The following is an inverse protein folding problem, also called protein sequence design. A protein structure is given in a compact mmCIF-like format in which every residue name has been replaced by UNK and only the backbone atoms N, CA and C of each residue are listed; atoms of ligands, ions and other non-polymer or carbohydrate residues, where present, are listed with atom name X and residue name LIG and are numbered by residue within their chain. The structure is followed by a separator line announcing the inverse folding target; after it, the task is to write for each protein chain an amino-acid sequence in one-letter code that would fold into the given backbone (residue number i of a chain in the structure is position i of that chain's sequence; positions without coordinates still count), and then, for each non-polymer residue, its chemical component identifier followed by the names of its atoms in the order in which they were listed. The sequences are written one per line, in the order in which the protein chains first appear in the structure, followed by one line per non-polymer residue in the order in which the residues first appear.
data_IF_179318527197
#
_entry.id   IF_179318527197
#
_cell.length_a   1.000
_cell.length_b   1.000
_cell.length_c   1.000
_cell.angle_alpha   90.00
_cell.angle_beta   90.00
_cell.angle_gamma   90.00
#
_symmetry.space_group_name_H-M   'P 1'
#
loop_
_entity.id
_entity.type
_entity.pdbx_description
1 polymer ?
#
# COMPACT_ATOMS: atom_id res chain seq x y z
N UNK A 1 -6.89 24.64 -37.31
CA UNK A 1 -7.40 23.21 -37.17
C UNK A 1 -7.03 23.50 -35.38
N UNK A 2 -7.70 22.92 -34.46
CA UNK A 2 -7.88 23.08 -33.45
C UNK A 2 -6.86 21.45 -33.16
N UNK A 3 -6.41 21.79 -32.27
CA UNK A 3 -5.53 20.78 -32.30
C UNK A 3 -5.85 19.96 -30.07
N UNK A 4 -6.84 20.75 -29.61
CA UNK A 4 -7.46 20.90 -28.30
C UNK A 4 -8.75 20.19 -28.19
N UNK A 5 -9.24 19.16 -27.68
CA UNK A 5 -10.89 19.02 -27.43
C UNK A 5 -11.14 19.76 -26.19
N UNK A 6 -12.08 20.78 -26.57
CA UNK A 6 -12.66 21.77 -25.26
C UNK A 6 -13.77 20.94 -25.18
N UNK A 7 -14.27 20.92 -23.55
CA UNK A 7 -15.42 20.33 -23.27
C UNK A 7 -15.79 21.58 -22.26
N UNK A 8 -17.26 21.35 -22.30
CA UNK A 8 -17.71 22.69 -21.78
C UNK A 8 -18.04 23.79 -22.09
N UNK A 9 -17.63 24.13 -23.65
CA UNK A 9 -17.61 25.23 -24.07
C UNK A 9 -18.30 26.36 -23.41
N UNK A 10 -19.70 26.02 -23.76
CA UNK A 10 -20.74 27.60 -23.39
C UNK A 10 -21.13 27.12 -22.50
N UNK A 11 -20.04 26.54 -20.83
CA UNK A 11 -20.55 27.08 -19.56
C UNK A 11 -19.68 28.34 -19.21
N UNK A 12 -20.48 29.53 -19.00
CA UNK A 12 -19.86 30.76 -18.56
C UNK A 12 -19.74 31.14 -16.96
N UNK A 13 -19.86 30.29 -16.23
CA UNK A 13 -19.96 30.54 -14.22
C UNK A 13 -19.73 28.96 -13.61
N UNK A 14 -19.31 28.85 -13.06
CA UNK A 14 -18.54 27.93 -12.02
C UNK A 14 -19.99 27.28 -11.49
N UNK A 15 -21.20 27.94 -11.35
CA UNK A 15 -22.52 27.66 -11.02
C UNK A 15 -23.17 26.40 -11.83
N UNK A 16 -23.09 26.48 -12.91
CA UNK A 16 -23.02 25.91 -14.31
C UNK A 16 -22.46 24.90 -14.95
N UNK A 17 -21.00 24.12 -13.87
CA UNK A 17 -20.62 23.06 -13.75
C UNK A 17 -21.15 22.10 -13.96
N UNK A 18 -20.93 21.17 -14.53
CA UNK A 18 -20.88 19.61 -14.11
C UNK A 18 -20.48 18.82 -12.98
N UNK A 19 -20.97 18.08 -12.54
CA UNK A 19 -20.12 17.61 -11.51
C UNK A 19 -18.75 16.82 -11.73
N UNK A 20 -19.28 16.09 -13.03
CA UNK A 20 -17.93 15.12 -14.12
C UNK A 20 -18.10 16.18 -15.51
N UNK A 21 -16.75 16.25 -16.02
CA UNK A 21 -16.66 16.43 -17.36
C UNK A 21 -15.49 15.50 -17.72
N UNK A 22 -15.99 14.69 -19.01
CA UNK A 22 -14.65 14.02 -19.62
C UNK A 22 -15.13 13.02 -20.48
N UNK A 23 -14.44 12.01 -20.73
CA UNK A 23 -14.45 11.17 -21.82
C UNK A 23 -15.04 9.28 -21.28
N UNK A 24 -16.32 8.89 -22.01
CA UNK A 24 -16.86 8.14 -21.43
C UNK A 24 -16.42 6.74 -22.21
N UNK A 25 -16.01 5.62 -21.78
CA UNK A 25 -15.30 4.54 -22.57
C UNK A 25 -16.73 3.27 -22.28
N UNK A 26 -17.71 3.18 -23.05
CA UNK A 26 -19.06 2.29 -23.12
C UNK A 26 -18.26 0.78 -23.50
N UNK A 27 -18.69 -0.12 -22.00
CA UNK A 27 -18.16 -1.28 -22.48
C UNK A 27 -19.00 -2.29 -22.76
N UNK A 28 -20.28 -1.66 -23.46
CA UNK A 28 -21.05 -2.67 -23.90
C UNK A 28 -22.02 -3.45 -22.10
N UNK A 29 -22.89 -4.33 -22.80
CA UNK A 29 -23.33 -5.19 -21.79
C UNK A 29 -22.73 -6.23 -21.93
N UNK A 30 -22.53 -7.11 -20.94
CA UNK A 30 -21.65 -8.36 -20.87
C UNK A 30 -22.97 -8.95 -21.01
N UNK A 31 -23.13 -10.39 -20.89
CA UNK A 31 -24.34 -11.47 -20.58
C UNK A 31 -25.01 -11.62 -19.01
N UNK A 32 -24.21 -10.76 -18.30
CA UNK A 32 -24.45 -11.06 -16.66
C UNK A 32 -24.89 -9.62 -16.26
N UNK A 33 -25.12 -8.64 -17.51
CA UNK A 33 -25.60 -7.11 -16.99
C UNK A 33 -24.90 -6.60 -15.88
N UNK A 34 -23.48 -7.12 -15.13
CA UNK A 34 -22.92 -6.00 -14.53
C UNK A 34 -21.48 -5.46 -15.32
N UNK A 35 -21.13 -4.78 -16.17
CA UNK A 35 -20.37 -4.39 -17.45
C UNK A 35 -20.61 -3.03 -17.01
N UNK A 36 -19.50 -2.47 -16.20
CA UNK A 36 -19.63 -0.99 -15.76
C UNK A 36 -18.63 -0.61 -17.02
N UNK A 37 -18.97 0.77 -17.28
CA UNK A 37 -18.15 1.55 -17.85
C UNK A 37 -17.20 2.43 -17.54
N UNK A 38 -16.13 2.90 -18.33
CA UNK A 38 -15.22 3.53 -17.76
C UNK A 38 -15.58 4.88 -17.76
N UNK A 39 -14.69 5.49 -17.31
CA UNK A 39 -14.40 7.55 -17.33
C UNK A 39 -13.55 8.08 -17.21
N UNK A 40 -12.97 8.43 -17.68
CA UNK A 40 -11.69 9.41 -17.04
C UNK A 40 -12.56 10.93 -17.49
N UNK A 41 -12.54 11.78 -16.01
CA UNK A 41 -13.60 12.59 -16.19
C UNK A 41 -12.52 13.47 -14.65
N UNK A 42 -12.85 15.24 -14.88
CA UNK A 42 -12.58 16.04 -14.28
C UNK A 42 -13.84 15.99 -13.59
N UNK A 43 -13.48 15.53 -11.70
CA UNK A 43 -14.60 15.31 -10.96
C UNK A 43 -14.69 16.58 -10.03
N UNK A 44 -15.11 17.44 -10.23
CA UNK A 44 -15.70 18.92 -9.20
C UNK A 44 -16.16 18.65 -7.83
N UNK A 45 -16.52 17.21 -8.01
CA UNK A 45 -16.57 16.99 -6.06
C UNK A 45 -15.43 16.87 -5.39
N UNK A 46 -14.03 16.30 -5.84
CA UNK A 46 -12.80 15.99 -5.30
C UNK A 46 -12.51 17.01 -4.47
N UNK A 47 -12.57 16.57 -2.66
CA UNK A 47 -12.12 17.86 -2.18
C UNK A 47 -11.03 17.56 -1.79
N UNK A 48 -9.66 18.69 -1.98
CA UNK A 48 -8.49 18.25 -1.93
C UNK A 48 -8.27 18.79 -0.21
N UNK A 49 -7.60 17.85 -0.02
CA UNK A 49 -6.82 17.21 1.68
C UNK A 49 -6.18 18.58 1.73
N UNK A 50 -5.87 19.74 1.41
CA UNK A 50 -5.44 20.98 2.03
C UNK A 50 -4.01 20.79 1.23
N UNK A 51 -3.14 20.02 0.31
CA UNK A 51 -1.95 19.22 0.17
C UNK A 51 -1.87 20.62 -0.96
N UNK A 52 -2.38 21.03 -1.73
CA UNK A 52 -2.44 21.67 -2.94
C UNK A 52 -1.54 22.79 -3.09
N UNK A 53 -0.35 23.23 -3.42
CA UNK A 53 -0.43 25.07 -3.47
C UNK A 53 -1.01 25.66 -3.96
N UNK A 54 -1.79 25.38 -5.13
CA UNK A 54 -2.55 26.28 -5.34
C UNK A 54 -4.55 27.20 -4.99
N UNK A 55 -4.56 26.38 -3.66
CA UNK A 55 -5.34 26.88 -3.12
C UNK A 55 -6.99 26.59 -3.71
N UNK A 56 -7.37 25.55 -3.18
CA UNK A 56 -9.16 26.04 -2.84
C UNK A 56 -10.02 25.81 -4.63
N UNK A 57 -9.05 25.05 -5.40
CA UNK A 57 -9.82 24.87 -6.92
C UNK A 57 -9.89 22.97 -6.30
N UNK A 58 -11.19 22.58 -6.00
CA UNK A 58 -11.84 21.64 -6.06
C UNK A 58 -11.77 20.98 -7.03
N UNK A 59 -11.22 19.96 -7.22
CA UNK A 59 -11.72 18.80 -8.49
C UNK A 59 -10.30 18.46 -9.06
N UNK A 60 -10.06 17.41 -9.42
CA UNK A 60 -9.69 16.34 -9.97
C UNK A 60 -9.44 15.31 -11.71
N UNK A 61 -8.73 15.27 -11.84
CA UNK A 61 -8.34 14.26 -13.15
C UNK A 61 -8.67 13.22 -12.28
N UNK A 62 -9.74 11.80 -12.34
CA UNK A 62 -9.75 10.86 -12.24
C UNK A 62 -10.59 10.02 -13.29
N UNK A 63 -10.27 8.59 -12.70
CA UNK A 63 -10.66 7.62 -13.66
C UNK A 63 -11.72 6.70 -12.81
N UNK A 64 -12.97 6.43 -13.31
CA UNK A 64 -14.22 5.93 -12.43
C UNK A 64 -14.54 4.81 -13.50
N UNK A 65 -14.80 3.72 -13.07
CA UNK A 65 -15.95 2.53 -13.48
C UNK A 65 -17.27 3.02 -12.67
N UNK A 66 -18.51 2.66 -13.55
CA UNK A 66 -20.15 3.11 -13.26
C UNK A 66 -20.68 2.45 -14.04
N UNK A 67 -22.15 1.61 -13.49
CA UNK A 67 -22.66 0.86 -14.44
C UNK A 67 -23.97 2.28 -14.53
N UNK A 68 -23.80 3.19 -13.73
CA UNK A 68 -25.05 3.93 -13.71
C UNK A 68 -25.13 5.84 -13.84
N UNK A 69 -23.88 6.10 -14.38
CA UNK A 69 -23.21 7.11 -14.85
C UNK A 69 -22.86 8.00 -13.68
N UNK A 70 -22.31 7.44 -13.06
CA UNK A 70 -21.24 8.15 -11.87
C UNK A 70 -22.40 8.43 -10.75
N UNK A 71 -23.39 7.87 -10.48
CA UNK A 71 -24.33 8.22 -9.38
C UNK A 71 -23.21 7.47 -8.36
N UNK A 72 -23.28 6.25 -8.48
CA UNK A 72 -22.15 5.04 -8.36
C UNK A 72 -20.97 5.14 -8.79
N UNK A 73 -19.43 5.30 -7.93
CA UNK A 73 -18.83 4.77 -8.48
C UNK A 73 -17.42 4.38 -7.74
N UNK A 74 -16.63 3.42 -8.60
CA UNK A 74 -14.93 3.42 -7.95
C UNK A 74 -14.19 3.85 -8.46
N UNK A 75 -13.25 3.46 -8.11
CA UNK A 75 -11.76 4.23 -8.66
C UNK A 75 -11.28 2.91 -9.08
N UNK A 76 -10.26 3.62 -10.56
CA UNK A 76 -9.97 2.42 -11.04
C UNK A 76 -8.46 2.32 -11.27
N UNK A 77 -7.45 1.50 -11.78
CA UNK A 77 -5.92 1.42 -11.37
C UNK A 77 -5.30 2.24 -12.91
N UNK A 78 -4.84 2.99 -12.96
CA UNK A 78 -4.03 3.57 -13.96
C UNK A 78 -2.24 3.09 -14.27
N UNK A 79 -2.79 2.44 -15.22
CA UNK A 79 -1.05 1.53 -15.62
C UNK A 79 -0.30 2.49 -16.74
N UNK A 80 0.84 2.72 -16.34
CA UNK A 80 1.75 3.52 -16.89
C UNK A 80 3.19 2.82 -17.22
N UNK A 81 3.92 3.55 -17.87
CA UNK A 81 5.22 2.98 -17.88
C UNK A 81 5.84 4.03 -16.64
N UNK A 82 5.91 5.04 -16.95
CA UNK A 82 6.14 5.94 -16.34
C UNK A 82 5.17 7.45 -15.82
N UNK A 83 5.37 7.47 -14.56
CA UNK A 83 4.56 8.52 -13.92
C UNK A 83 5.21 9.44 -13.84
N UNK A 84 5.56 11.08 -14.08
CA UNK A 84 6.40 11.63 -13.93
C UNK A 84 5.41 13.15 -13.09
N UNK A 85 5.42 12.80 -11.81
CA UNK A 85 4.28 13.28 -10.87
C UNK A 85 4.89 13.53 -9.77
N UNK A 86 4.50 14.53 -8.25
CA UNK A 86 4.64 14.43 -7.18
C UNK A 86 3.89 13.78 -6.33
N UNK A 87 3.84 12.80 -5.72
CA UNK A 87 2.74 12.10 -5.03
C UNK A 87 2.91 12.65 -3.84
N UNK A 88 1.55 13.27 -3.26
CA UNK A 88 1.43 14.11 -1.51
C UNK A 88 1.16 12.74 -0.93
N UNK A 89 0.57 11.76 -1.09
CA UNK A 89 -0.12 10.36 -0.44
C UNK A 89 0.02 9.25 -0.89
N UNK A 90 0.72 8.33 -0.12
CA UNK A 90 0.72 7.30 -0.39
C UNK A 90 0.20 6.35 0.66
N UNK A 91 -0.86 5.54 0.36
CA UNK A 91 -1.81 4.54 0.81
C UNK A 91 -1.05 3.60 1.75
N UNK A 92 -0.07 3.22 1.25
CA UNK A 92 0.79 1.83 1.78
C UNK A 92 2.54 2.43 2.18
N UNK A 93 2.99 2.03 3.41
CA UNK A 93 4.12 2.95 4.06
C UNK A 93 5.44 2.05 3.97
N UNK A 94 5.58 1.34 3.48
CA UNK A 94 6.73 0.15 3.60
C UNK A 94 7.11 -0.07 2.11
N UNK A 95 8.48 -0.18 1.95
CA UNK A 95 9.43 -1.06 1.23
C UNK A 95 9.44 -2.36 1.17
N UNK A 96 9.15 -3.14 0.83
CA UNK A 96 9.32 -4.42 -0.09
C UNK A 96 10.28 -4.84 -0.85
N UNK A 97 10.59 -6.00 -0.97
CA UNK A 97 11.28 -7.01 -1.71
C UNK A 97 10.90 -8.19 -1.54
N UNK A 98 10.64 -8.86 -3.29
CA UNK A 98 10.54 -10.73 -3.18
C UNK A 98 11.44 -11.08 -3.41
N UNK A 99 11.53 -12.08 -2.17
CA UNK A 99 12.84 -13.40 -2.01
C UNK A 99 11.75 -14.46 -2.35
N UNK A 100 12.59 -15.86 -2.60
CA UNK A 100 12.46 -16.80 -2.87
C UNK A 100 11.81 -17.58 -1.08
N UNK A 101 10.41 -18.20 -1.17
CA UNK A 101 10.26 -19.15 0.55
C UNK A 101 9.87 -20.31 0.35
N UNK A 102 10.05 -21.18 1.17
CA UNK A 102 9.77 -22.64 1.33
C UNK A 102 8.27 -22.65 1.18
N UNK A 103 7.51 -21.87 1.67
CA UNK A 103 6.01 -21.95 1.98
C UNK A 103 5.23 -20.67 2.04
N UNK A 104 3.89 -20.56 1.62
CA UNK A 104 3.13 -19.26 2.13
C UNK A 104 3.24 -19.11 3.21
N UNK A 105 3.29 -17.19 3.94
CA UNK A 105 2.96 -16.96 4.89
C UNK A 105 2.50 -15.56 4.80
N UNK A 106 1.68 -15.80 6.04
CA UNK A 106 0.39 -14.74 6.10
C UNK A 106 1.45 -13.12 6.58
N UNK A 107 0.71 -11.78 6.20
CA UNK A 107 1.50 -10.62 6.69
C UNK A 107 1.17 -10.86 8.47
N UNK A 108 2.57 -9.77 8.43
CA UNK A 108 3.06 -9.54 9.45
C UNK A 108 3.93 -10.60 10.47
N UNK A 109 4.27 -11.86 9.85
CA UNK A 109 4.97 -13.33 10.27
C UNK A 109 6.53 -12.54 9.90
N UNK A 110 7.64 -12.76 10.87
CA UNK A 110 8.61 -12.50 10.77
C UNK A 110 9.13 -13.30 10.33
N UNK A 111 10.49 -13.13 9.17
CA UNK A 111 10.96 -13.94 8.55
C UNK A 111 12.80 -13.55 8.37
N UNK A 112 12.87 -14.85 8.23
CA UNK A 112 14.79 -14.93 8.53
C UNK A 112 15.63 -15.55 6.90
N UNK A 113 17.17 -15.07 6.89
CA UNK A 113 17.81 -15.39 5.79
C UNK A 113 18.20 -16.89 6.28
N UNK A 114 17.64 -17.74 4.83
CA UNK A 114 17.97 -19.07 5.11
C UNK A 114 19.15 -20.20 3.94
N UNK A 115 19.42 -19.14 3.04
CA UNK A 115 20.10 -19.61 2.19
C UNK A 115 19.41 -20.11 0.87
N UNK A 116 19.02 -21.44 0.60
CA UNK A 116 17.85 -21.50 -0.51
C UNK A 116 16.95 -22.37 0.66
N UNK A 117 15.63 -22.05 0.14
CA UNK A 117 15.57 -20.64 -0.21
C UNK A 117 15.65 -19.38 0.35
N UNK A 118 15.56 -18.55 -0.25
CA UNK A 118 16.22 -16.96 0.24
C UNK A 118 15.97 -16.74 2.19
N UNK A 119 14.39 -16.89 1.69
CA UNK A 119 14.09 -16.56 3.18
C UNK A 119 13.12 -17.53 3.99
N UNK A 120 12.90 -17.93 5.22
CA UNK A 120 11.91 -18.70 5.95
C UNK A 120 11.37 -18.16 6.91
N UNK A 121 10.16 -18.53 7.71
CA UNK A 121 9.76 -18.05 8.41
C UNK A 121 11.03 -18.01 9.66
N UNK A 122 11.34 -17.08 10.60
CA UNK A 122 11.95 -16.97 12.09
C UNK A 122 11.62 -17.81 12.71
N UNK A 123 12.10 -18.58 13.29
CA UNK A 123 11.95 -19.57 14.70
C UNK A 123 12.76 -19.75 15.52
N UNK A 124 14.03 -18.28 15.50
CA UNK A 124 14.62 -18.15 16.90
C UNK A 124 14.09 -17.32 17.62
N UNK A 125 14.49 -17.22 18.56
CA UNK A 125 14.40 -15.93 19.32
C UNK A 125 15.98 -15.10 19.26
N UNK A 126 15.60 -13.95 19.19
CA UNK A 126 16.96 -12.78 18.98
C UNK A 126 17.53 -13.18 17.82
N UNK A 127 17.05 -13.58 16.41
CA UNK A 127 17.32 -14.16 15.36
C UNK A 127 18.75 -13.12 14.62
N UNK A 128 19.52 -12.92 14.71
CA UNK A 128 20.54 -12.07 14.18
C UNK A 128 20.33 -12.48 12.07
N UNK A 129 20.12 -13.37 12.42
CA UNK A 129 19.94 -13.43 10.82
C UNK A 129 18.43 -12.94 9.87
N UNK A 130 18.06 -12.18 10.86
CA UNK A 130 16.52 -11.62 10.78
C UNK A 130 15.84 -11.03 9.28
N UNK A 131 15.36 -11.06 8.31
CA UNK A 131 15.50 -10.51 7.15
C UNK A 131 14.35 -9.52 6.95
N UNK A 132 13.09 -9.32 7.68
CA UNK A 132 12.33 -8.22 8.04
C UNK A 132 10.60 -9.03 8.55
N UNK A 133 9.32 -8.53 7.62
CA UNK A 133 8.29 -9.01 8.22
C UNK A 133 7.29 -8.99 6.61
N UNK A 134 6.80 -9.88 6.68
CA UNK A 134 5.58 -9.87 5.33
C UNK A 134 4.74 -8.76 5.26
N UNK A 135 5.06 -8.23 4.32
CA UNK A 135 3.68 -7.12 4.07
C UNK A 135 3.13 -7.40 3.20
N UNK A 136 1.83 -6.84 3.59
CA UNK A 136 0.50 -7.09 2.77
C UNK A 136 0.51 -6.04 1.56
N UNK A 137 0.69 -5.29 1.70
CA UNK A 137 0.65 -4.01 0.61
C UNK A 137 1.91 -3.04 0.53
N UNK A 138 2.96 -3.28 0.03
CA UNK A 138 3.94 -2.58 -0.06
C UNK A 138 3.99 -0.95 -0.84
N UNK A 139 4.18 -0.01 -0.28
CA UNK A 139 4.56 0.96 -1.27
C UNK A 139 5.13 1.02 -2.47
N UNK A 140 6.07 0.36 -2.28
CA UNK A 140 7.32 0.31 -3.25
C UNK A 140 7.75 -1.62 -2.99
N UNK A 141 7.90 -2.12 -4.61
CA UNK A 141 7.90 -3.77 -4.27
C UNK A 141 9.04 -3.84 -5.22
N UNK A 142 9.95 -4.08 -4.52
CA UNK A 142 11.39 -4.44 -5.34
C UNK A 142 11.54 -6.16 -5.96
N UNK A 143 12.12 -6.54 -6.85
CA UNK A 143 11.97 -8.14 -7.75
C UNK A 143 10.60 -8.59 -7.88
N UNK A 144 9.74 -7.85 -8.55
CA UNK A 144 8.42 -8.24 -8.64
C UNK A 144 7.80 -9.17 -9.47
N UNK A 145 8.75 -9.14 -10.54
CA UNK A 145 8.92 -10.20 -11.26
C UNK A 145 8.94 -11.60 -10.83
N UNK A 146 9.57 -11.57 -9.48
CA UNK A 146 9.49 -12.99 -9.10
C UNK A 146 8.01 -13.87 -9.12
N UNK A 147 8.09 -14.62 -9.86
CA UNK A 147 6.76 -15.64 -9.83
C UNK A 147 6.39 -17.21 -8.85
N UNK A 148 7.57 -17.79 -8.66
CA UNK A 148 7.73 -19.19 -8.05
C UNK A 148 7.76 -18.63 -6.22
N UNK A 149 7.46 -19.38 -5.72
CA UNK A 149 7.14 -19.55 -4.38
C UNK A 149 7.76 -18.17 -3.76
N UNK A 150 7.48 -17.12 -3.61
CA UNK A 150 7.93 -15.62 -3.18
C UNK A 150 7.19 -14.81 -1.83
N UNK A 151 7.92 -14.61 -1.05
CA UNK A 151 7.50 -13.68 -0.09
C UNK A 151 7.64 -12.41 -0.15
N UNK A 152 6.65 -11.71 0.16
CA UNK A 152 7.00 -10.10 0.39
C UNK A 152 7.27 -9.63 1.26
N UNK A 153 8.66 -9.32 1.66
CA UNK A 153 9.35 -8.83 2.73
C UNK A 153 9.35 -7.50 2.94
N UNK A 154 9.12 -7.03 3.84
CA UNK A 154 9.11 -5.50 4.41
C UNK A 154 10.68 -5.29 4.43
N UNK A 155 11.56 -4.23 4.26
CA UNK A 155 12.64 -3.96 4.32
C UNK A 155 13.11 -2.62 5.32
N UNK A 156 12.04 -2.09 5.12
CA UNK A 156 11.86 -0.39 5.82
C UNK A 156 10.29 0.19 5.24
N UNK A 157 10.28 1.16 6.57
CA UNK A 157 9.19 1.63 6.49
C UNK A 157 7.62 1.34 7.59
N UNK A 158 6.47 1.33 7.78
CA UNK A 158 5.50 1.35 8.80
C UNK A 158 4.84 -0.28 7.99
N UNK A 159 4.21 -1.33 8.40
CA UNK A 159 4.00 -2.15 8.56
C UNK A 159 3.09 -2.87 9.80
N UNK A 160 2.36 -4.17 9.65
CA UNK A 160 2.20 -4.73 10.72
C UNK A 160 3.07 -5.98 10.70
N UNK A 161 3.16 -6.32 12.62
CA UNK A 161 3.38 -7.92 12.69
C UNK A 161 3.14 -7.90 13.62
N UNK A 162 3.14 -9.72 14.21
CA UNK A 162 2.79 -10.27 15.01
C UNK A 162 3.92 -10.40 16.00
N UNK A 163 2.83 -10.42 17.43
CA UNK A 163 3.97 -9.81 18.53
C UNK A 163 3.20 -10.78 19.26
N UNK A 164 4.35 -11.51 20.55
CA UNK A 164 4.49 -12.05 21.60
C UNK A 164 4.50 -10.90 22.91
N UNK A 165 3.60 -11.13 23.86
CA UNK A 165 3.80 -10.47 25.47
C UNK A 165 3.57 -8.85 25.25
N UNK A 166 4.04 -8.07 26.36
CA UNK A 166 3.69 -6.68 26.39
C UNK A 166 4.57 -6.55 25.35
N UNK A 167 4.03 -4.97 24.79
CA UNK A 167 5.11 -4.10 23.74
C UNK A 167 4.08 -2.61 23.87
N UNK A 168 5.44 -1.69 24.38
CA UNK A 168 4.99 -0.22 24.18
C UNK A 168 5.44 0.35 22.99
N UNK A 169 4.94 1.43 22.10
CA UNK A 169 5.38 2.25 21.24
C UNK A 169 6.46 2.91 21.59
N UNK A 170 7.74 2.78 21.17
CA UNK A 170 9.40 2.73 20.90
C UNK A 170 10.02 2.07 21.35
N UNK A 171 8.94 0.93 21.65
CA UNK A 171 9.99 -1.00 22.13
C UNK A 171 10.86 -1.00 20.87
N UNK A 172 12.14 -1.54 21.25
CA UNK A 172 12.94 -2.30 19.88
C UNK A 172 12.07 -3.92 19.56
N UNK A 173 11.95 -3.99 18.81
CA UNK A 173 11.64 -5.55 18.71
C UNK A 173 12.16 -6.44 18.16
N UNK A 174 12.58 -7.72 18.53
CA UNK A 174 13.23 -8.43 17.91
C UNK A 174 12.10 -9.76 17.49
N UNK A 175 13.06 -10.82 17.07
CA UNK A 175 12.43 -12.23 17.01
C UNK A 175 12.08 -13.09 17.91
N UNK A 176 10.89 -13.57 18.55
CA UNK A 176 10.22 -14.21 19.66
C UNK A 176 10.29 -16.04 19.36
N UNK A 177 10.72 -16.22 17.87
CA UNK A 177 10.27 -17.73 17.24
C UNK A 177 9.15 -17.77 16.68
N UNK A 178 8.54 -18.48 15.66
CA UNK A 178 7.47 -18.81 15.00
C UNK A 178 7.12 -17.77 14.53
N UNK A 179 7.64 -16.97 13.69
CA UNK A 179 7.44 -16.12 13.09
C UNK A 179 6.41 -14.57 13.87
N UNK A 180 7.07 -14.38 15.28
CA UNK A 180 6.37 -13.36 15.82
C UNK A 180 7.45 -12.35 16.29
N UNK A 181 7.60 -11.46 16.32
CA UNK A 181 8.11 -10.51 17.18
C UNK A 181 7.87 -10.22 19.11
N UNK A 182 8.69 -9.43 19.31
CA UNK A 182 8.51 -9.28 20.91
C UNK A 182 9.28 -7.66 21.42
N UNK A 183 9.18 -7.14 22.60
CA UNK A 183 10.40 -6.33 22.73
C UNK A 183 11.16 -7.13 23.44
N UNK A 184 12.43 -6.22 23.52
CA UNK A 184 13.54 -6.48 23.95
C UNK A 184 14.48 -5.15 24.52
N UNK A 185 14.83 -5.02 25.37
CA UNK A 185 16.02 -3.43 26.13
C UNK A 185 16.67 -3.86 25.42
N UNK A 186 17.28 -5.42 25.77
CA UNK A 186 19.20 -5.05 25.35
C UNK A 186 19.28 -5.99 24.11
N UNK A 187 18.59 -5.78 23.09
CA UNK A 187 18.89 -6.54 21.50
C UNK A 187 20.36 -7.20 21.64
N UNK A 188 20.36 -8.31 21.17
CA UNK A 188 21.77 -8.94 20.24
C UNK A 188 21.88 -8.00 18.95
N UNK A 189 23.01 -7.08 19.04
CA UNK A 189 23.45 -6.62 17.77
C UNK A 189 23.19 -7.32 16.37
N UNK A 190 22.54 -6.67 15.32
CA UNK A 190 21.56 -7.64 14.18
C UNK A 190 20.48 -8.65 14.35
N UNK A 191 19.64 -8.18 15.57
CA UNK A 191 18.95 -8.85 16.00
C UNK A 191 16.93 -7.85 15.67
N UNK A 192 17.50 -6.73 15.95
CA UNK A 192 16.40 -5.86 15.97
C UNK A 192 16.10 -5.59 14.27
N UNK A 193 14.58 -6.08 14.96
CA UNK A 193 13.36 -5.86 13.14
C UNK A 193 13.21 -4.12 12.85
N UNK A 194 13.25 -3.51 14.29
CA UNK A 194 12.60 -2.19 13.75
C UNK A 194 12.19 -1.87 15.35
N UNK A 195 11.04 -0.59 15.47
CA UNK A 195 10.27 -0.10 16.77
C UNK A 195 8.86 -0.18 16.63
N UNK A 196 8.61 -0.76 17.94
CA UNK A 196 7.26 -0.62 17.62
C UNK A 196 6.19 1.02 17.76
N UNK A 197 5.22 0.64 17.06
CA UNK A 197 4.37 2.13 17.02
C UNK A 197 3.43 2.52 17.68
N UNK A 198 2.39 0.83 17.97
CA UNK A 198 1.33 1.16 18.84
C UNK A 198 1.57 -0.21 19.99
N UNK A 199 0.93 -0.33 20.69
CA UNK A 199 1.21 -0.93 22.45
C UNK A 199 0.35 -2.33 22.22
N UNK A 200 0.44 -3.49 23.16
CA UNK A 200 0.09 -4.62 22.81
C UNK A 200 0.12 -5.31 24.70
N UNK A 201 -0.64 -5.29 25.16
CA UNK A 201 -0.83 -6.20 26.61
C UNK A 201 -1.27 -7.78 26.28
N UNK A 202 -2.09 -8.77 25.53
CA UNK A 202 -2.32 -10.00 25.41
C UNK A 202 -1.20 -11.20 25.04
N UNK A 203 -1.18 -12.24 25.07
CA UNK A 203 0.17 -13.08 24.74
C UNK A 203 0.52 -13.28 23.67
N UNK A 204 -0.69 -12.99 22.60
CA UNK A 204 -0.03 -12.81 20.98
C UNK A 204 -1.25 -12.34 20.30
N UNK A 205 -0.86 -11.12 19.52
CA UNK A 205 -1.73 -10.20 18.47
C UNK A 205 -0.90 -9.77 17.47
N UNK A 206 -1.09 -8.38 16.74
CA UNK A 206 -0.39 -7.86 15.75
C UNK A 206 -0.81 -5.92 16.18
N UNK A 207 0.06 -5.39 15.37
CA UNK A 207 0.93 -4.44 16.08
C UNK A 207 1.43 -3.41 14.71
N UNK A 208 0.99 -2.28 14.83
CA UNK A 208 1.94 -1.53 13.62
C UNK A 208 3.16 -1.41 14.63
N UNK A 209 4.41 -1.27 13.66
CA UNK A 209 5.87 -1.08 13.70
C UNK A 209 6.30 0.21 12.27
N UNK A 210 7.91 0.41 12.52
CA UNK A 210 8.64 1.18 11.56
C UNK A 210 9.65 -0.31 11.79
N UNK A 211 9.90 -0.92 10.64
CA UNK A 211 11.07 -1.82 9.83
C UNK A 211 12.40 -0.62 9.70
N UNK A 212 13.24 -1.16 10.43
CA UNK A 212 14.27 -0.43 10.26
C UNK A 212 15.56 -1.16 10.80
N UNK A 213 16.82 -1.18 10.39
CA UNK A 213 18.05 -2.08 11.24
C UNK A 213 18.66 -1.13 11.91
N UNK A 214 18.48 -0.63 13.12
CA UNK A 214 19.31 0.07 13.86
C UNK A 214 20.82 -0.81 14.43
#
# INVERSE_FOLDING_TARGET
EDSILELNRNVSSASGMPDFTGIKANRGEAASGTEEDLFWVWDETFSDDGTTTFGNAGGAWTAYRSDDNLSNKDLVDIRANVVHATSTSAQYADLAEKYTTDAEYEPGTVMMFSGEPEVTICNQDMCTKVAGVISENPAYLMNASLTNSAAVVALMGRVKVKVKGTVQPGDMLVSAGDGFARAESNPTFGSVIGKALSSHSESEGTIEMVVGRC
#
